data_IF_044690073723
#
_entry.id   IF_044690073723
#
_cell.length_a   1.000
_cell.length_b   1.000
_cell.length_c   1.000
_cell.angle_alpha   90.00
_cell.angle_beta   90.00
_cell.angle_gamma   90.00
#
_symmetry.space_group_name_H-M   'P 1'
#
loop_
_entity.id
_entity.type
_entity.pdbx_description
1 polymer ?
#
# COMPACT_ATOMS: atom_id res chain seq x y z
N UNK A 1 -20.99 11.26 -0.67
CA UNK A 1 -19.51 12.35 -0.07
C UNK A 1 -18.67 11.13 0.32
N UNK A 2 -17.73 10.49 0.04
CA UNK A 2 -16.69 9.48 0.01
C UNK A 2 -15.48 10.30 0.64
N UNK A 3 -15.08 10.71 2.08
CA UNK A 3 -13.95 11.47 2.33
C UNK A 3 -12.87 10.43 2.00
N UNK A 4 -12.28 10.66 0.51
CA UNK A 4 -11.01 10.33 0.85
C UNK A 4 -10.06 11.09 1.45
N UNK A 5 -8.99 10.14 1.80
CA UNK A 5 -7.53 10.54 2.74
C UNK A 5 -7.23 11.72 2.15
N UNK A 6 -6.21 13.13 3.16
CA UNK A 6 -5.81 13.79 2.47
C UNK A 6 -4.50 13.19 1.67
N UNK A 7 -4.07 13.96 1.24
CA UNK A 7 -2.49 13.92 0.22
C UNK A 7 -2.05 13.44 1.36
N UNK A 8 -1.29 14.50 2.55
CA UNK A 8 -0.47 14.57 3.09
C UNK A 8 -0.52 13.23 3.95
N UNK A 9 -2.16 12.56 4.48
CA UNK A 9 -1.83 11.48 5.20
C UNK A 9 -1.63 10.10 4.47
N UNK A 10 -1.98 10.49 2.73
CA UNK A 10 -1.23 8.96 2.02
C UNK A 10 0.21 8.97 1.87
N UNK A 11 0.70 10.51 2.13
CA UNK A 11 2.18 10.29 1.61
C UNK A 11 3.08 9.91 3.20
N UNK A 12 2.31 10.16 4.19
CA UNK A 12 2.63 9.42 5.40
C UNK A 12 2.57 7.85 5.57
N UNK A 13 1.39 7.75 5.33
CA UNK A 13 1.07 6.00 4.95
C UNK A 13 1.82 5.06 3.69
N UNK A 14 2.71 5.39 2.98
CA UNK A 14 3.30 5.47 1.80
C UNK A 14 4.45 5.22 2.64
N UNK A 15 5.43 6.16 2.96
CA UNK A 15 5.98 6.44 3.51
C UNK A 15 5.97 5.26 4.82
N UNK A 16 5.31 5.15 5.92
CA UNK A 16 5.25 3.85 6.18
C UNK A 16 5.36 2.62 5.92
N UNK A 17 4.94 2.62 4.94
CA UNK A 17 4.93 1.01 3.76
C UNK A 17 6.42 1.14 3.90
N UNK A 18 6.83 2.05 3.19
CA UNK A 18 8.42 1.71 2.80
C UNK A 18 9.35 1.53 3.78
N UNK A 19 8.61 2.09 4.99
CA UNK A 19 9.83 1.70 6.38
C UNK A 19 9.61 0.63 6.96
N UNK A 20 8.55 0.00 7.05
CA UNK A 20 7.82 -0.97 7.53
C UNK A 20 8.39 -2.74 6.85
N UNK A 21 7.97 -2.69 5.54
CA UNK A 21 7.97 -3.78 4.23
C UNK A 21 9.75 -3.44 3.93
N UNK A 22 10.01 -4.71 3.92
CA UNK A 22 11.44 -5.43 2.99
C UNK A 22 11.19 -4.71 1.99
N UNK A 23 12.74 -3.93 1.34
CA UNK A 23 12.62 -3.59 0.24
C UNK A 23 12.24 -4.89 -0.80
N UNK A 24 12.90 -6.04 -0.95
CA UNK A 24 12.65 -7.24 -1.98
C UNK A 24 11.22 -7.71 -1.79
N UNK A 25 10.16 -7.76 -0.70
CA UNK A 25 9.25 -7.66 -0.92
C UNK A 25 8.31 -6.51 -1.78
N UNK A 26 8.52 -5.17 -1.50
CA UNK A 26 7.87 -4.53 -2.29
C UNK A 26 7.96 -4.01 -3.58
N UNK A 27 9.24 -5.05 -4.18
CA UNK A 27 10.01 -5.43 -5.16
C UNK A 27 8.88 -6.13 -6.27
N UNK A 28 8.73 -7.55 -5.28
CA UNK A 28 8.14 -8.42 -5.39
C UNK A 28 7.08 -8.04 -5.73
N UNK A 29 6.21 -6.93 -5.11
CA UNK A 29 4.51 -6.84 -5.18
C UNK A 29 4.87 -5.88 -6.92
N UNK A 30 5.83 -4.87 -6.58
CA UNK A 30 5.36 -3.96 -8.57
C UNK A 30 6.06 -4.94 -9.30
N UNK A 31 6.41 -6.25 -9.19
CA UNK A 31 7.11 -7.25 -10.10
C UNK A 31 5.42 -7.91 -10.73
N UNK A 32 4.72 -8.09 -9.89
CA UNK A 32 3.72 -8.61 -9.62
C UNK A 32 2.60 -7.60 -10.44
N UNK A 33 2.46 -6.56 -9.80
CA UNK A 33 1.58 -5.43 -10.61
C UNK A 33 1.92 -5.18 -12.16
N UNK A 34 3.21 -5.50 -12.21
CA UNK A 34 3.67 -5.10 -13.84
C UNK A 34 3.63 -6.05 -14.37
N UNK A 35 3.53 -7.41 -14.11
CA UNK A 35 2.59 -8.59 -15.02
C UNK A 35 1.50 -8.85 -15.46
N UNK A 36 0.42 -8.27 -14.07
CA UNK A 36 -0.72 -8.76 -14.25
C UNK A 36 -1.56 -7.34 -13.45
N UNK A 37 -2.40 -6.16 -14.24
CA UNK A 37 -2.73 -4.93 -13.15
C UNK A 37 -3.49 -5.16 -12.42
N UNK A 38 -3.98 -6.02 -12.20
CA UNK A 38 -5.48 -6.58 -11.13
C UNK A 38 -4.95 -7.47 -10.39
N UNK A 39 -3.40 -8.17 -10.27
CA UNK A 39 -2.13 -8.77 -8.71
C UNK A 39 -2.91 -8.40 -7.70
N UNK A 40 -2.99 -7.28 -7.31
CA UNK A 40 -3.52 -6.38 -6.14
C UNK A 40 -4.93 -6.87 -5.47
N UNK A 41 -5.71 -6.85 -6.30
CA UNK A 41 -7.00 -7.06 -6.07
C UNK A 41 -7.17 -8.77 -5.82
N UNK A 42 -6.50 -9.14 -6.29
CA UNK A 42 -6.31 -11.17 -6.27
C UNK A 42 -5.99 -10.75 -4.62
N UNK A 43 -5.08 -10.13 -4.59
CA UNK A 43 -4.41 -10.71 -3.01
C UNK A 43 -4.97 -9.78 -1.74
N UNK A 44 -6.37 -9.39 -2.32
CA UNK A 44 -7.01 -8.30 -1.03
C UNK A 44 -7.08 -9.43 0.36
N UNK A 45 -7.46 -10.41 0.43
CA UNK A 45 -7.27 -11.57 1.47
C UNK A 45 -5.71 -11.73 1.99
N UNK A 46 -4.69 -12.05 1.20
CA UNK A 46 -3.16 -11.86 1.11
C UNK A 46 -2.66 -10.66 1.73
N UNK A 47 -2.03 -10.18 1.00
CA UNK A 47 -1.18 -8.95 1.08
C UNK A 47 -2.01 -7.73 1.52
N UNK A 48 -3.45 -7.59 0.86
CA UNK A 48 -4.26 -6.25 1.54
C UNK A 48 -4.65 -6.25 2.64
N UNK A 49 -5.02 -7.28 3.45
CA UNK A 49 -4.76 -7.47 5.00
C UNK A 49 -3.64 -7.59 5.47
N UNK A 50 -2.96 -7.93 5.29
CA UNK A 50 -1.06 -7.11 5.56
C UNK A 50 -0.94 -5.57 5.92
N UNK A 51 -1.27 -5.13 4.77
CA UNK A 51 -1.12 -3.73 4.57
C UNK A 51 -1.98 -3.17 5.29
N UNK A 52 -3.52 -3.43 5.17
CA UNK A 52 -4.18 -2.82 6.41
C UNK A 52 -3.80 -2.92 7.95
N UNK A 53 -3.27 -3.63 7.94
CA UNK A 53 -2.91 -4.50 9.75
C UNK A 53 -1.99 -3.27 9.96
N UNK A 54 -0.98 -3.12 9.11
CA UNK A 54 0.42 -2.23 9.13
C UNK A 54 -0.42 -0.65 9.55
N UNK A 55 -0.95 -0.26 8.59
CA UNK A 55 -1.69 0.93 8.71
C UNK A 55 -2.19 1.37 9.92
N UNK A 56 -3.23 0.14 10.64
CA UNK A 56 -3.77 0.40 11.88
C UNK A 56 -2.93 0.26 12.77
N UNK A 57 -1.75 -0.44 12.64
CA UNK A 57 -0.90 -1.12 13.56
C UNK A 57 -0.19 0.66 14.03
N UNK A 58 0.13 1.34 13.07
CA UNK A 58 0.88 2.65 12.68
C UNK A 58 -0.22 3.84 13.85
N UNK A 59 -1.13 3.76 13.83
CA UNK A 59 -2.33 4.54 14.02
C UNK A 59 -2.91 5.53 12.86
N UNK A 60 -3.01 4.97 11.88
CA UNK A 60 -4.09 5.78 11.16
C UNK A 60 -5.38 5.51 10.97
N UNK A 61 -6.34 6.11 11.83
CA UNK A 61 -7.59 6.00 12.56
C UNK A 61 -8.34 5.88 11.38
N UNK A 62 -8.65 5.21 10.03
CA UNK A 62 -9.11 4.84 8.89
C UNK A 62 -10.23 4.22 9.49
N UNK A 63 -11.60 4.51 8.56
CA UNK A 63 -12.29 2.88 9.03
C UNK A 63 -12.00 2.27 8.16
N UNK A 64 -13.04 1.38 8.25
CA UNK A 64 -13.05 -0.25 7.18
C UNK A 64 -12.81 0.43 5.91
N UNK A 65 -14.10 1.08 5.50
CA UNK A 65 -14.40 1.25 4.17
C UNK A 65 -12.75 1.77 3.43
N UNK A 66 -12.70 2.87 4.46
CA UNK A 66 -11.41 3.90 3.88
C UNK A 66 -10.09 2.93 3.82
N UNK A 67 -10.22 1.98 4.61
CA UNK A 67 -8.79 1.19 4.56
C UNK A 67 -9.00 0.58 2.94
N UNK A 68 -9.74 -0.30 3.04
CA UNK A 68 -10.56 -1.03 1.99
C UNK A 68 -9.98 -0.72 0.62
N UNK A 69 -10.29 0.81 0.36
CA UNK A 69 -9.97 1.67 -0.96
C UNK A 69 -9.01 2.09 -0.81
N UNK A 70 -8.05 2.20 0.06
CA UNK A 70 -6.86 3.06 -0.13
C UNK A 70 -5.54 2.24 0.13
N UNK A 71 -5.67 0.70 0.41
CA UNK A 71 -4.67 0.02 0.54
C UNK A 71 -4.12 -0.46 -0.87
N UNK A 72 -4.75 -0.46 -1.57
CA UNK A 72 -3.95 -0.98 -3.10
C UNK A 72 -3.07 0.53 -3.46
N UNK A 73 -3.65 1.54 -4.01
CA UNK A 73 -3.36 2.58 -4.14
C UNK A 73 -1.89 3.48 -3.65
N UNK A 74 -1.74 2.99 -1.82
CA UNK A 74 -0.71 2.83 -1.13
C UNK A 74 0.23 1.99 -1.70
N UNK A 75 -0.23 0.68 -1.44
CA UNK A 75 1.42 -0.59 -1.95
C UNK A 75 1.25 -0.11 -3.26
N UNK A 76 0.86 0.22 -4.14
CA UNK A 76 1.50 0.34 -5.61
C UNK A 76 2.52 1.54 -5.22
N UNK A 77 2.10 2.76 -4.61
CA UNK A 77 2.49 3.30 -4.70
C UNK A 77 3.78 3.43 -4.07
N UNK A 78 4.11 2.90 -3.00
CA UNK A 78 5.09 2.40 -2.13
C UNK A 78 6.37 2.09 -2.82
N UNK A 79 5.64 0.16 -3.70
CA UNK A 79 5.94 -0.39 -4.59
C UNK A 79 6.97 0.27 -5.73
N UNK A 80 6.72 1.18 -6.33
CA UNK A 80 7.32 2.35 -7.22
C UNK A 80 7.87 2.84 -6.82
N UNK A 81 8.11 3.60 -5.63
CA UNK A 81 8.86 4.65 -5.18
C UNK A 81 10.19 3.60 -4.87
N UNK A 82 10.28 2.44 -4.50
CA UNK A 82 11.29 1.58 -4.09
C UNK A 82 12.23 1.04 -5.42
N UNK A 83 10.90 0.39 -6.20
CA UNK A 83 11.48 0.45 -7.76
C UNK A 83 12.42 1.61 -8.23
N UNK A 84 11.73 3.16 -8.20
CA UNK A 84 12.63 3.93 -8.95
C UNK A 84 13.94 4.33 -8.15
N UNK A 85 13.97 4.30 -6.79
CA UNK A 85 15.28 4.40 -5.82
C UNK A 85 16.18 2.99 -6.42
N UNK A 86 16.37 1.97 -6.69
CA UNK A 86 17.04 0.47 -6.84
C UNK A 86 17.28 0.44 -8.45
N UNK A 87 17.17 1.84 -9.53
CA UNK A 87 17.74 1.67 -10.91
C UNK A 87 18.35 2.82 -10.67
#
# INVERSE_FOLDING_TARGET
MYLCISEEEREKAIQHLIEAIPGEILLQIYEGISREPDWLIMQHFGIGVEIRNLLRTKGFAWDDTTLDREWEPIALEAARKVHEESR
#
